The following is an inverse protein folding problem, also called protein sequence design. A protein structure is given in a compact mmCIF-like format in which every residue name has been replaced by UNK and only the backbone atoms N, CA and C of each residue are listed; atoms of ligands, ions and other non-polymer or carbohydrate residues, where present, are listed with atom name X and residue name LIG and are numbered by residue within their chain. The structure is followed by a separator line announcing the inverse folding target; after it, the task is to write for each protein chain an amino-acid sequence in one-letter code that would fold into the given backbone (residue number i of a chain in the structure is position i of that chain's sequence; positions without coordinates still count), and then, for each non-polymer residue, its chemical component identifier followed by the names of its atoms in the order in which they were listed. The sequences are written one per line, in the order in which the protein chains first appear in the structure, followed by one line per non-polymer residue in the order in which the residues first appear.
data_IF_264645849298
#
_entry.id   IF_264645849298
#
_cell.length_a   1.000
_cell.length_b   1.000
_cell.length_c   1.000
_cell.angle_alpha   90.00
_cell.angle_beta   90.00
_cell.angle_gamma   90.00
#
_symmetry.space_group_name_H-M   'P 1'
#
loop_
_entity.id
_entity.type
_entity.pdbx_description
1 polymer ?
#
# COMPACT_ATOMS: atom_id res chain seq x y z
N UNK A 1 -9.90 17.37 -21.55
CA UNK A 1 -9.58 18.06 -20.54
C UNK A 1 -10.60 18.36 -19.19
N UNK A 2 -11.61 17.44 -19.18
CA UNK A 2 -12.47 17.64 -17.81
C UNK A 2 -12.73 16.99 -16.53
N UNK A 3 -11.52 15.90 -16.72
CA UNK A 3 -11.31 14.85 -15.30
C UNK A 3 -10.94 15.62 -13.96
N UNK A 4 -11.86 15.83 -13.42
CA UNK A 4 -11.30 16.58 -11.99
C UNK A 4 -10.19 15.42 -11.15
N UNK A 5 -10.38 16.14 -9.99
CA UNK A 5 -9.19 15.69 -9.36
C UNK A 5 -9.10 13.92 -9.13
N UNK A 6 -8.31 13.21 -9.02
CA UNK A 6 -8.04 11.93 -9.07
C UNK A 6 -8.68 11.32 -8.09
N UNK A 7 -8.36 11.82 -6.57
CA UNK A 7 -9.33 11.62 -5.32
C UNK A 7 -10.88 11.86 -5.31
N UNK A 8 -11.57 12.77 -6.44
CA UNK A 8 -12.75 12.72 -6.53
C UNK A 8 -13.29 11.48 -7.23
N UNK A 9 -12.60 10.99 -7.96
CA UNK A 9 -13.08 9.57 -9.07
C UNK A 9 -12.73 8.65 -8.87
N UNK A 10 -11.78 8.34 -7.52
CA UNK A 10 -11.24 7.16 -7.00
C UNK A 10 -10.47 7.35 -5.38
N UNK A 11 -11.94 7.69 -4.61
CA UNK A 11 -11.65 8.39 -3.27
C UNK A 11 -10.91 7.23 -2.49
N UNK A 12 -10.13 7.17 -1.28
CA UNK A 12 -9.96 6.13 -0.54
C UNK A 12 -10.86 5.45 0.45
N UNK A 13 -10.95 4.09 0.20
CA UNK A 13 -11.92 2.89 0.97
C UNK A 13 -12.06 3.31 1.98
N UNK A 14 -10.78 3.51 3.27
CA UNK A 14 -10.76 3.88 4.49
C UNK A 14 -10.94 5.36 5.02
N UNK A 15 -11.61 6.20 4.06
CA UNK A 15 -11.21 7.76 4.39
C UNK A 15 -12.93 7.89 5.07
N UNK A 16 -12.87 8.39 5.88
CA UNK A 16 -14.50 9.48 6.54
C UNK A 16 -14.95 9.96 6.03
N UNK A 17 -14.15 10.22 4.85
CA UNK A 17 -15.03 11.16 4.08
C UNK A 17 -15.97 11.02 2.76
N UNK A 18 -15.59 9.15 2.68
CA UNK A 18 -16.18 8.72 1.79
C UNK A 18 -17.52 8.13 1.91
N UNK A 19 -17.89 7.74 3.14
CA UNK A 19 -18.81 7.14 3.42
C UNK A 19 -20.02 7.88 4.15
N UNK A 20 -21.32 8.07 4.70
CA UNK A 20 -22.36 8.77 5.59
C UNK A 20 -22.52 7.86 6.44
N UNK A 21 -23.11 8.40 7.79
CA UNK A 21 -23.52 8.09 9.13
C UNK A 21 -24.10 6.12 9.26
N UNK A 22 -24.40 5.98 8.01
CA UNK A 22 -25.30 4.48 7.71
C UNK A 22 -24.17 3.80 6.96
N UNK A 23 -23.01 4.25 6.84
CA UNK A 23 -21.98 3.13 5.84
C UNK A 23 -22.39 3.22 4.31
N UNK A 24 -23.35 4.23 3.81
CA UNK A 24 -23.22 4.34 2.56
C UNK A 24 -22.36 5.29 1.89
N UNK A 25 -21.94 5.23 0.57
CA UNK A 25 -21.68 6.11 -0.25
C UNK A 25 -22.38 7.53 -0.05
N UNK A 26 -21.13 8.38 0.17
CA UNK A 26 -21.90 10.01 0.19
C UNK A 26 -22.29 10.43 -0.94
N UNK A 27 -23.09 10.81 -1.38
CA UNK A 27 -24.20 11.28 -2.54
C UNK A 27 -23.03 11.92 -3.20
N UNK A 28 -22.27 12.71 -3.09
CA UNK A 28 -21.34 13.40 -4.61
C UNK A 28 -20.13 12.29 -4.86
N UNK A 29 -19.68 11.81 -3.62
CA UNK A 29 -19.05 10.16 -4.35
C UNK A 29 -19.84 9.57 -5.45
N UNK A 30 -20.84 9.01 -4.99
CA UNK A 30 -22.08 8.02 -5.86
C UNK A 30 -22.15 9.08 -7.39
N UNK A 31 -22.53 10.08 -7.19
CA UNK A 31 -22.66 10.97 -8.73
C UNK A 31 -21.16 11.06 -9.37
N UNK A 32 -20.40 11.01 -8.87
CA UNK A 32 -19.17 11.14 -9.57
C UNK A 32 -19.06 9.42 -10.16
N UNK A 33 -19.41 8.51 -9.11
CA UNK A 33 -19.19 6.82 -9.67
C UNK A 33 -19.93 6.71 -11.09
N UNK A 34 -21.38 7.20 -10.57
CA UNK A 34 -22.54 7.10 -11.88
C UNK A 34 -21.84 7.74 -13.22
N UNK A 35 -21.20 9.08 -12.96
CA UNK A 35 -20.65 9.48 -14.55
C UNK A 35 -19.62 8.96 -15.03
N UNK A 36 -19.05 8.04 -14.04
CA UNK A 36 -18.06 7.50 -15.03
C UNK A 36 -18.54 5.75 -15.52
N UNK A 37 -19.17 5.50 -14.36
CA UNK A 37 -20.17 4.15 -15.07
C UNK A 37 -19.11 3.22 -14.24
N UNK A 38 -18.72 3.68 -13.36
CA UNK A 38 -17.67 2.85 -12.34
C UNK A 38 -17.55 3.10 -10.08
N UNK A 39 -17.86 2.08 -9.49
CA UNK A 39 -17.07 2.56 -8.41
C UNK A 39 -15.38 2.22 -8.37
N UNK A 40 -14.88 3.20 -8.22
CA UNK A 40 -13.54 2.69 -7.92
C UNK A 40 -13.07 3.90 -6.50
N UNK A 41 -11.86 2.79 -5.66
CA UNK A 41 -11.79 3.43 -5.08
C UNK A 41 -10.40 2.93 -4.28
N UNK A 42 -9.29 3.67 -3.82
CA UNK A 42 -7.89 3.53 -3.71
C UNK A 42 -8.10 2.73 -2.08
N UNK A 43 -6.82 2.05 -1.83
CA UNK A 43 -6.80 1.63 -0.03
C UNK A 43 -5.46 1.03 0.03
N UNK A 44 -4.82 1.30 0.83
CA UNK A 44 -3.70 0.53 2.14
C UNK A 44 -4.43 -0.63 2.89
N UNK A 45 -5.60 -1.25 2.94
CA UNK A 45 -6.15 -2.01 3.91
C UNK A 45 -5.39 -3.13 3.76
N UNK A 46 -5.18 -4.11 4.24
CA UNK A 46 -4.31 -5.43 4.28
C UNK A 46 -5.61 -6.15 3.48
N UNK A 47 -5.05 -7.65 2.80
CA UNK A 47 -6.45 -8.02 2.36
C UNK A 47 -7.53 -8.84 3.02
N UNK A 48 -7.50 -9.18 3.99
CA UNK A 48 -8.18 -9.41 5.40
C UNK A 48 -9.59 -8.49 5.19
N UNK A 49 -9.13 -6.95 5.50
CA UNK A 49 -9.71 -6.31 5.63
C UNK A 49 -10.95 -5.64 4.59
N UNK A 50 -10.14 -6.21 3.32
CA UNK A 50 -11.15 -5.67 1.84
C UNK A 50 -12.49 -6.52 2.18
N UNK A 51 -13.41 -5.50 1.71
CA UNK A 51 -14.51 -6.05 0.95
C UNK A 51 -14.62 -7.16 -0.07
N UNK A 52 -14.63 -8.73 0.54
CA UNK A 52 -14.45 -9.53 -0.63
C UNK A 52 -15.47 -9.78 -1.74
N UNK A 53 -15.99 -9.00 -2.20
CA UNK A 53 -17.48 -8.93 -2.98
C UNK A 53 -17.43 -9.67 -4.21
N UNK A 54 -18.28 -10.54 -4.99
CA UNK A 54 -17.62 -11.82 -5.86
C UNK A 54 -17.82 -10.86 -7.64
N UNK A 55 -18.19 -9.61 -7.46
CA UNK A 55 -18.06 -8.62 -8.66
C UNK A 55 -17.10 -7.67 -8.18
N UNK A 56 -16.31 -7.43 -7.36
CA UNK A 56 -15.58 -6.87 -6.94
C UNK A 56 -13.84 -7.30 -7.92
N UNK A 57 -13.22 -6.43 -8.22
CA UNK A 57 -12.09 -6.81 -9.14
C UNK A 57 -11.09 -5.54 -8.27
N UNK A 58 -9.27 -6.54 -7.69
CA UNK A 58 -8.76 -5.92 -7.32
C UNK A 58 -7.38 -5.83 -8.07
N UNK A 59 -6.84 -4.40 -8.07
CA UNK A 59 -5.44 -4.27 -9.09
C UNK A 59 -4.50 -3.79 -7.46
N UNK A 60 -3.39 -4.91 -7.30
CA UNK A 60 -2.70 -4.61 -6.49
C UNK A 60 -1.06 -4.41 -6.58
N UNK A 61 -0.40 -3.15 -6.17
CA UNK A 61 0.38 -2.54 -7.01
C UNK A 61 1.43 -2.67 -5.71
N UNK A 62 2.44 -3.35 -6.16
CA UNK A 62 3.99 -3.56 -4.55
C UNK A 62 5.09 -2.96 -5.32
N UNK A 63 6.16 -2.18 -4.88
CA UNK A 63 7.28 -1.62 -5.12
C UNK A 63 8.04 -2.47 -4.09
N UNK A 64 9.74 -2.12 -4.49
CA UNK A 64 11.00 -2.63 -3.93
C UNK A 64 10.63 -1.46 -2.39
N UNK A 65 10.63 -3.09 -1.27
CA UNK A 65 10.03 -2.26 -0.09
C UNK A 65 11.09 -0.93 0.60
N UNK A 66 12.35 -1.25 -0.26
CA UNK A 66 13.47 -0.02 0.47
C UNK A 66 12.74 0.87 -0.58
N UNK A 67 12.93 0.99 -1.95
CA UNK A 67 12.59 2.16 -1.96
C UNK A 67 10.57 2.93 -1.52
N UNK A 68 10.52 2.17 -1.50
CA UNK A 68 8.97 2.45 -0.81
C UNK A 68 8.82 2.86 0.84
N UNK A 69 9.77 2.50 1.15
CA UNK A 69 10.66 3.03 2.90
C UNK A 69 10.56 4.25 2.74
N UNK A 70 12.23 4.67 1.59
CA UNK A 70 12.99 6.08 1.52
C UNK A 70 11.11 7.21 0.79
N UNK A 71 10.51 6.40 -0.17
CA UNK A 71 9.32 7.41 -0.40
C UNK A 71 8.55 7.79 0.93
N UNK A 72 7.89 7.16 1.28
CA UNK A 72 7.35 7.19 2.66
C UNK A 72 8.22 7.74 3.95
N UNK A 73 9.23 7.89 4.07
CA UNK A 73 9.53 8.75 4.60
C UNK A 73 9.73 10.25 4.60
N UNK A 74 10.12 10.41 3.39
CA UNK A 74 9.74 11.46 2.55
C UNK A 74 8.57 12.27 2.83
N UNK A 75 7.54 11.40 2.24
CA UNK A 75 5.94 11.58 2.69
C UNK A 75 5.69 12.35 3.88
N UNK A 76 5.93 11.16 4.82
CA UNK A 76 5.36 11.63 6.07
C UNK A 76 6.49 12.91 6.70
N UNK A 77 7.46 13.30 6.67
CA UNK A 77 8.42 14.34 7.07
C UNK A 77 8.26 15.35 6.53
N UNK A 78 7.08 15.37 5.39
CA UNK A 78 6.74 17.22 4.66
C UNK A 78 5.39 17.30 4.86
N UNK A 79 5.01 15.82 5.58
CA UNK A 79 3.16 16.07 5.71
C UNK A 79 2.94 16.67 7.28
N UNK A 80 2.08 18.07 6.71
CA UNK A 80 1.74 18.34 7.71
C UNK A 80 0.71 17.78 9.00
N UNK A 81 0.79 17.62 10.44
CA UNK A 81 -0.03 16.96 11.28
C UNK A 81 -1.38 18.18 10.77
N UNK A 82 -2.73 17.95 11.28
CA UNK A 82 -4.18 18.62 11.11
C UNK A 82 -4.04 19.48 12.01
N UNK A 83 -2.85 20.02 12.72
CA UNK A 83 -2.58 21.76 13.07
C UNK A 83 -2.00 22.40 12.48
N UNK A 84 -1.32 21.68 11.20
CA UNK A 84 -0.39 22.79 10.38
C UNK A 84 0.93 23.14 10.67
N UNK A 85 1.37 23.24 12.03
CA UNK A 85 2.32 23.64 12.91
C UNK A 85 3.39 22.40 12.88
N UNK A 86 3.08 21.14 12.81
CA UNK A 86 4.57 20.03 12.60
C UNK A 86 4.49 19.24 11.36
N UNK A 87 5.75 18.42 11.47
CA UNK A 87 5.11 17.42 9.97
C UNK A 87 4.74 16.03 10.95
N UNK A 88 3.81 15.15 10.42
CA UNK A 88 4.01 14.00 10.80
C UNK A 88 5.05 13.07 11.43
N UNK A 89 6.37 13.54 10.79
CA UNK A 89 7.41 12.80 10.96
C UNK A 89 8.89 13.78 11.13
N UNK A 90 9.71 14.14 12.00
CA UNK A 90 10.39 14.86 12.27
C UNK A 90 12.01 14.34 12.50
N UNK A 91 12.26 12.97 12.42
CA UNK A 91 13.20 12.42 12.43
C UNK A 91 13.74 12.05 11.51
N UNK A 92 15.40 11.62 11.62
CA UNK A 92 16.31 10.71 10.75
C UNK A 92 15.20 9.91 9.48
N UNK A 93 15.92 9.38 8.42
CA UNK A 93 15.69 8.12 8.06
C UNK A 93 15.92 6.80 8.64
N UNK A 94 16.98 6.76 9.02
CA UNK A 94 17.46 5.98 10.03
C UNK A 94 16.33 5.47 11.50
N UNK A 95 16.03 6.15 12.08
CA UNK A 95 14.55 6.32 13.33
C UNK A 95 13.62 5.91 12.49
N UNK A 96 12.77 6.19 11.22
CA UNK A 96 11.77 6.23 10.72
C UNK A 96 11.96 4.88 10.22
N UNK A 97 13.17 4.05 9.35
CA UNK A 97 13.25 3.00 9.11
C UNK A 97 13.33 1.75 10.31
N UNK A 98 13.68 1.94 11.24
CA UNK A 98 13.59 1.49 12.33
C UNK A 98 12.36 0.94 13.24
N UNK A 99 11.57 2.18 13.10
CA UNK A 99 10.28 2.01 13.13
C UNK A 99 8.94 1.61 12.22
N UNK A 100 9.45 1.23 10.98
CA UNK A 100 9.21 0.88 9.74
C UNK A 100 8.82 -0.48 9.47
N UNK A 101 10.07 -0.72 10.33
CA UNK A 101 10.66 -2.43 9.63
C UNK A 101 9.75 -3.23 10.69
N UNK A 102 9.56 -2.53 12.22
CA UNK A 102 8.64 -2.84 13.34
C UNK A 102 7.42 -2.96 12.74
N UNK A 103 6.94 -2.19 12.04
CA UNK A 103 5.24 -2.32 11.70
C UNK A 103 5.11 -1.23 12.70
N UNK A 104 5.56 -0.21 13.43
CA UNK A 104 5.07 1.03 14.31
C UNK A 104 5.01 2.54 13.32
N UNK A 105 4.78 2.42 11.94
CA UNK A 105 4.23 2.86 11.34
C UNK A 105 3.13 2.79 10.81
N UNK A 106 1.95 3.37 9.90
CA UNK A 106 0.61 3.29 9.65
C UNK A 106 0.88 2.28 8.50
N UNK A 107 -0.06 1.36 8.40
CA UNK A 107 0.32 0.36 7.45
C UNK A 107 1.00 -0.83 7.79
N UNK A 108 1.54 -0.74 8.99
CA UNK A 108 2.32 -2.07 9.50
C UNK A 108 3.71 -2.05 9.12
N UNK A 109 4.18 -3.48 8.71
CA UNK A 109 5.11 -3.99 8.00
C UNK A 109 5.08 -4.36 6.86
N UNK A 110 5.52 -3.81 5.71
CA UNK A 110 5.65 -4.35 4.36
C UNK A 110 5.50 -5.60 4.20
N UNK A 111 6.41 -6.55 4.36
CA UNK A 111 6.66 -7.81 4.59
C UNK A 111 5.21 -8.09 5.02
N UNK A 112 4.39 -7.91 5.74
CA UNK A 112 3.28 -9.01 6.70
C UNK A 112 2.04 -8.26 5.36
N UNK A 113 2.21 -6.89 5.00
CA UNK A 113 1.29 -6.75 3.98
C UNK A 113 1.44 -7.24 2.57
N UNK A 114 2.46 -7.88 1.70
CA UNK A 114 2.72 -8.65 1.06
C UNK A 114 2.16 -9.77 1.04
N UNK A 115 2.51 -10.44 2.46
CA UNK A 115 2.22 -11.73 3.40
C UNK A 115 0.35 -11.83 3.07
N UNK A 116 -0.19 -10.55 3.26
CA UNK A 116 -1.84 -11.13 3.21
C UNK A 116 -2.14 -11.02 1.62
N UNK A 117 -1.72 -10.22 0.81
CA UNK A 117 -2.17 -10.15 -0.29
C UNK A 117 -1.44 -11.66 -1.17
N UNK A 118 -0.35 -12.51 -0.60
CA UNK A 118 0.13 -13.85 -0.90
C UNK A 118 -1.16 -14.74 -0.74
N UNK A 119 -2.05 -14.18 0.22
CA UNK A 119 -3.33 -15.06 0.11
C UNK A 119 -4.70 -15.03 -0.81
N UNK A 120 -4.11 -14.01 -1.76
CA UNK A 120 -5.27 -13.68 -3.04
C UNK A 120 -4.44 -13.84 -4.50
N UNK A 121 -3.61 -14.41 -4.33
CA UNK A 121 -2.27 -14.78 -5.61
C UNK A 121 -3.14 -15.48 -6.74
N UNK A 122 -3.76 -16.42 -5.97
CA UNK A 122 -4.64 -17.38 -7.26
C UNK A 122 -6.30 -16.80 -7.24
N UNK A 123 -6.30 -15.64 -7.12
CA UNK A 123 -8.11 -15.08 -6.96
C UNK A 123 -7.70 -14.70 -8.10
N UNK A 124 -9.03 -14.65 -9.13
CA UNK A 124 -8.97 -14.15 -10.71
C UNK A 124 -9.55 -12.66 -10.48
N UNK A 125 -9.64 -12.17 -9.42
CA UNK A 125 -10.46 -11.00 -9.02
C UNK A 125 -8.95 -9.93 -8.88
N UNK A 126 -7.69 -10.27 -8.62
CA UNK A 126 -6.89 -9.83 -8.17
C UNK A 126 -5.98 -9.59 -9.32
N UNK A 127 -5.60 -8.31 -9.99
CA UNK A 127 -4.32 -8.02 -10.68
C UNK A 127 -3.01 -7.44 -9.97
N UNK A 128 -1.78 -8.34 -9.89
CA UNK A 128 -0.81 -8.08 -9.48
C UNK A 128 0.34 -7.20 -10.48
N UNK A 129 0.87 -6.15 -9.77
CA UNK A 129 1.19 -5.07 -10.72
C UNK A 129 2.65 -4.75 -9.62
N UNK A 130 4.29 -4.37 -10.42
CA UNK A 130 4.80 -4.07 -10.35
C UNK A 130 5.08 -2.87 -10.39
N UNK A 131 5.66 -1.76 -9.43
CA UNK A 131 6.41 -0.44 -10.02
C UNK A 131 7.18 -0.30 -10.71
N UNK A 132 8.64 -1.24 -10.67
CA UNK A 132 9.55 -1.51 -11.65
C UNK A 132 9.00 -2.26 -12.83
N UNK A 133 8.08 -2.94 -13.30
CA UNK A 133 7.34 -3.23 -14.25
C UNK A 133 6.29 -2.14 -14.97
N UNK A 134 5.88 -0.89 -14.55
CA UNK A 134 5.30 -0.28 -14.67
C UNK A 134 6.56 1.15 -15.29
N UNK A 135 7.82 0.84 -14.41
CA UNK A 135 9.01 1.99 -15.43
C UNK A 135 9.54 1.34 -16.45
N UNK A 136 9.64 0.32 -16.59
CA UNK A 136 10.35 -0.46 -17.76
C UNK A 136 9.34 -0.50 -18.71
N UNK A 137 8.53 -0.85 -18.90
CA UNK A 137 7.26 -1.23 -19.66
C UNK A 137 5.60 -0.75 -19.52
N UNK A 138 5.66 0.75 -19.35
CA UNK A 138 4.16 1.03 -18.90
C UNK A 138 3.40 0.74 -19.67
N UNK A 139 3.42 0.77 -21.27
CA UNK A 139 2.25 0.28 -22.22
C UNK A 139 1.56 -0.98 -21.98
N UNK A 140 2.65 -1.96 -21.79
CA UNK A 140 2.41 -3.22 -21.65
C UNK A 140 1.51 -3.39 -19.93
N UNK A 141 2.19 -2.90 -19.04
CA UNK A 141 1.02 -3.01 -17.51
C UNK A 141 -0.51 -2.02 -18.07
N UNK A 142 -0.18 -1.20 -18.59
CA UNK A 142 -1.47 -0.26 -19.22
C UNK A 142 -2.76 -1.75 -20.04
N UNK A 143 -2.00 -2.19 -20.95
CA UNK A 143 -2.58 -3.42 -21.84
C UNK A 143 -3.01 -4.18 -20.40
N UNK A 144 -2.61 -4.60 -19.75
CA UNK A 144 -2.97 -5.83 -18.66
C UNK A 144 -3.59 -5.31 -17.92
N UNK A 145 -3.59 -3.94 -17.51
CA UNK A 145 -5.59 -3.01 -16.78
C UNK A 145 -6.54 -3.31 -17.80
N UNK A 146 -6.10 -2.75 -19.15
CA UNK A 146 -7.13 -2.63 -19.89
C UNK A 146 -8.08 -4.36 -19.67
N UNK A 147 -7.00 -5.15 -20.07
CA UNK A 147 -8.30 -6.68 -20.34
C UNK A 147 -8.67 -7.08 -18.69
N UNK A 148 -7.99 -6.79 -17.96
CA UNK A 148 -8.13 -7.00 -16.60
C UNK A 148 -9.54 -6.75 -16.22
N UNK A 149 -9.69 -5.45 -16.14
CA UNK A 149 -10.70 -4.40 -15.78
C UNK A 149 -11.70 -4.12 -17.48
N UNK A 150 -11.55 -4.49 -18.28
CA UNK A 150 -12.60 -4.92 -19.80
C UNK A 150 -13.14 -3.64 -20.20
N UNK A 151 -12.00 -2.55 -20.13
CA UNK A 151 -12.40 -1.08 -20.83
C UNK A 151 -12.66 -1.15 -22.44
N UNK A 152 -12.30 -2.19 -22.85
CA UNK A 152 -12.01 -2.93 -24.55
C UNK A 152 -11.52 -1.68 -25.17
N UNK A 153 -10.32 -0.52 -24.66
CA UNK A 153 -9.40 0.30 -25.45
C UNK A 153 -8.71 -0.55 -26.49
N UNK A 154 -8.63 -0.43 -27.92
CA UNK A 154 -7.63 -0.53 -28.93
C UNK A 154 -6.33 0.09 -28.73
N UNK A 155 -5.47 -1.05 -29.18
CA UNK A 155 -4.26 -0.75 -29.10
C UNK A 155 -3.62 0.79 -29.20
N UNK A 156 -4.21 1.42 -30.20
CA UNK A 156 -4.30 2.71 -30.79
C UNK A 156 -4.66 4.05 -29.91
N UNK A 157 -6.33 3.63 -29.29
CA UNK A 157 -6.84 4.21 -28.46
C UNK A 157 -5.60 4.34 -27.15
N UNK A 158 -4.87 3.61 -26.64
CA UNK A 158 -3.94 3.04 -25.83
C UNK A 158 -2.85 3.97 -25.87
N UNK A 159 -2.50 3.72 -27.50
CA UNK A 159 -0.97 4.63 -27.58
C UNK A 159 -1.57 5.95 -27.56
N UNK A 160 -2.47 6.76 -27.86
CA UNK A 160 -2.78 7.16 -27.71
C UNK A 160 -2.95 8.72 -26.14
N UNK A 161 -3.78 7.50 -25.32
CA UNK A 161 -3.35 7.93 -23.67
C UNK A 161 -2.20 8.27 -23.45
N UNK A 162 -0.92 6.92 -23.48
CA UNK A 162 -0.07 6.83 -23.01
C UNK A 162 1.16 8.32 -22.96
N UNK A 163 0.65 9.36 -23.45
CA UNK A 163 1.65 10.82 -22.61
C UNK A 163 1.14 11.33 -21.64
N UNK A 164 -0.22 10.72 -21.24
CA UNK A 164 -0.93 11.25 -20.30
C UNK A 164 -0.78 10.81 -19.35
N UNK A 165 0.01 9.02 -19.51
CA UNK A 165 0.08 8.68 -18.20
C UNK A 165 1.66 8.38 -17.31
N UNK A 166 2.50 9.44 -18.15
CA UNK A 166 3.66 9.27 -17.90
C UNK A 166 4.28 10.31 -16.51
N UNK A 167 5.25 10.06 -15.76
CA UNK A 167 5.52 10.96 -14.84
C UNK A 167 5.87 12.29 -14.93
N UNK A 168 6.59 12.68 -15.86
CA UNK A 168 6.71 14.14 -16.05
C UNK A 168 5.34 14.71 -16.52
N UNK A 169 4.37 14.15 -16.89
CA UNK A 169 3.08 14.70 -17.46
C UNK A 169 2.06 15.07 -16.09
N UNK A 170 2.27 13.53 -15.15
CA UNK A 170 1.59 14.01 -13.42
C UNK A 170 2.48 15.00 -12.71
N UNK A 171 3.48 14.97 -13.18
CA UNK A 171 4.69 16.01 -11.81
C UNK A 171 4.30 17.43 -12.54
N UNK A 172 4.14 17.92 -14.10
CA UNK A 172 3.79 18.76 -14.25
C UNK A 172 2.29 19.12 -14.11
N UNK A 173 1.34 18.50 -13.66
CA UNK A 173 -0.40 18.62 -13.36
C UNK A 173 -0.67 18.23 -11.76
N UNK A 174 0.38 18.50 -11.00
CA UNK A 174 0.30 18.07 -9.36
C UNK A 174 -1.03 18.34 -8.49
N UNK A 175 -1.31 19.11 -9.45
CA UNK A 175 -2.88 19.95 -8.43
C UNK A 175 -3.67 18.38 -9.06
N UNK A 176 -4.00 17.79 -9.90
CA UNK A 176 -4.81 16.70 -10.08
C UNK A 176 -4.12 15.39 -9.79
N UNK A 177 -3.28 15.28 -9.13
CA UNK A 177 -2.39 14.00 -8.30
C UNK A 177 -1.88 13.99 -6.95
N UNK A 178 -1.79 15.24 -6.81
CA UNK A 178 -1.48 15.28 -4.76
C UNK A 178 -2.96 14.93 -4.20
N UNK A 179 -2.92 14.31 -3.05
CA UNK A 179 -3.92 13.97 -1.75
C UNK A 179 -4.70 15.50 -1.66
N UNK A 180 -5.64 15.86 -1.63
CA UNK A 180 -6.58 16.84 -0.99
C UNK A 180 -6.70 17.16 0.04
N UNK A 181 -6.39 16.13 0.91
CA UNK A 181 -6.72 15.75 2.50
C UNK A 181 -5.59 15.84 2.97
N UNK A 182 -4.02 16.21 2.38
CA UNK A 182 -2.99 16.16 2.95
C UNK A 182 -2.43 17.70 2.61
N UNK A 183 -1.89 18.34 3.78
CA UNK A 183 -0.92 19.83 3.70
C UNK A 183 0.56 19.00 3.64
N UNK A 184 1.19 19.85 3.02
CA UNK A 184 2.45 19.56 2.32
C UNK A 184 3.39 20.99 3.15
N UNK A 185 4.58 20.77 3.82
CA UNK A 185 5.57 21.37 4.47
C UNK A 185 6.55 21.94 3.12
N UNK A 186 6.52 23.19 3.03
CA UNK A 186 7.52 23.91 2.19
C UNK A 186 6.91 24.10 0.79
N UNK A 187 7.88 23.45 0.68
CA UNK A 187 7.76 23.32 -1.66
C UNK A 187 7.82 21.93 -1.81
N UNK A 188 7.81 21.02 -1.03
CA UNK A 188 7.44 19.47 -1.17
C UNK A 188 6.03 19.36 -2.09
N UNK A 189 6.55 18.44 -2.58
CA UNK A 189 5.55 17.92 -3.89
C UNK A 189 5.23 16.33 -3.73
N UNK A 190 3.97 16.18 -3.40
CA UNK A 190 3.87 14.46 -3.74
C UNK A 190 4.39 13.84 -4.61
N UNK A 191 4.78 14.29 -5.78
CA UNK A 191 5.07 13.59 -6.73
C UNK A 191 6.76 13.72 -7.02
N UNK A 192 7.45 13.25 -6.42
CA UNK A 192 9.13 13.56 -6.12
C UNK A 192 9.93 13.37 -7.16
N UNK A 193 10.36 11.62 -6.99
CA UNK A 193 11.20 11.68 -8.16
C UNK A 193 11.21 10.39 -9.37
N UNK A 194 10.02 9.78 -9.06
CA UNK A 194 9.84 8.27 -10.02
C UNK A 194 10.40 7.43 -10.45
N UNK A 195 11.45 7.33 -9.76
CA UNK A 195 12.83 6.10 -10.36
C UNK A 195 12.95 5.15 -9.50
N UNK A 196 13.11 3.99 -9.49
CA UNK A 196 13.48 2.84 -8.84
C UNK A 196 15.26 2.52 -8.71
N UNK A 197 15.35 2.25 -7.03
CA UNK A 197 16.52 2.01 -6.39
C UNK A 197 17.54 3.50 -6.45
N UNK A 198 16.30 4.75 -5.89
CA UNK A 198 16.31 5.54 -5.02
C UNK A 198 16.74 5.38 -3.52
N UNK A 199 16.38 4.49 -3.21
CA UNK A 199 17.33 4.06 -1.57
C UNK A 199 18.44 3.60 -1.85
N UNK A 200 19.15 3.37 -2.96
CA UNK A 200 20.79 3.29 -2.52
C UNK A 200 21.38 4.39 -2.30
N UNK A 201 20.94 5.78 -2.35
CA UNK A 201 21.39 7.27 -1.81
C UNK A 201 21.24 7.20 -0.53
N UNK A 202 20.38 6.10 0.15
CA UNK A 202 19.57 7.17 1.66
C UNK A 202 19.59 5.84 2.39
N UNK A 203 19.58 4.83 2.19
CA UNK A 203 19.79 3.48 2.78
C UNK A 203 20.73 3.21 2.89
N UNK A 204 21.81 3.18 4.33
CA UNK A 204 23.19 2.08 4.44
C UNK A 204 22.71 0.71 4.55
N UNK A 205 24.22 0.21 5.39
CA UNK A 205 24.22 -0.89 5.64
C UNK A 205 23.33 -1.74 6.74
N UNK A 206 22.96 -0.92 7.46
CA UNK A 206 22.05 -0.90 9.12
C UNK A 206 20.50 -1.18 8.53
N UNK A 207 20.23 -0.39 7.54
CA UNK A 207 18.81 -0.29 6.87
C UNK A 207 18.80 -1.18 6.23
N UNK A 208 19.07 -1.68 4.94
CA UNK A 208 19.65 -2.71 4.08
C UNK A 208 19.64 -4.59 5.52
N UNK A 209 20.11 -4.49 6.46
CA UNK A 209 20.64 -5.46 7.11
C UNK A 209 19.05 -5.79 7.76
N UNK A 210 17.90 -4.70 8.93
CA UNK A 210 17.25 -4.75 9.39
C UNK A 210 15.90 -5.15 7.77
N UNK A 211 15.76 -4.73 7.13
CA UNK A 211 15.33 -4.83 6.04
C UNK A 211 15.17 -6.51 5.61
N UNK A 212 16.56 -6.95 5.34
CA UNK A 212 16.57 -8.21 5.28
C UNK A 212 16.03 -9.07 6.56
N UNK A 213 15.96 -8.69 7.78
CA UNK A 213 15.91 -9.53 8.74
C UNK A 213 14.16 -9.83 8.93
N UNK A 214 13.69 -8.31 8.07
CA UNK A 214 12.27 -8.19 8.21
C UNK A 214 11.58 -9.29 6.99
N UNK A 215 12.38 -9.30 6.14
CA UNK A 215 12.28 -10.46 5.12
C UNK A 215 12.16 -11.97 5.55
N UNK A 216 13.40 -12.29 6.32
CA UNK A 216 13.73 -13.44 6.80
C UNK A 216 12.62 -13.91 8.24
N UNK A 217 11.99 -12.69 8.71
CA UNK A 217 10.77 -13.38 9.93
C UNK A 217 9.51 -13.66 9.28
N UNK A 218 9.19 -12.77 8.17
CA UNK A 218 8.03 -13.18 7.36
C UNK A 218 7.78 -14.38 6.65
N UNK A 219 8.79 -14.21 5.89
CA UNK A 219 9.40 -15.54 4.70
C UNK A 219 10.69 -16.13 4.95
N UNK A 220 10.17 -16.94 6.39
CA UNK A 220 11.30 -17.81 6.55
C UNK A 220 12.04 -18.91 5.76
N UNK A 221 11.09 -19.58 5.01
CA UNK A 221 11.56 -20.74 3.89
C UNK A 221 12.18 -19.81 2.33
N UNK A 222 12.12 -18.51 3.06
CA UNK A 222 13.24 -17.66 1.69
C UNK A 222 11.79 -17.38 0.67
N UNK A 223 12.07 -15.88 -0.04
CA UNK A 223 11.92 -15.55 -1.30
C UNK A 223 10.43 -14.74 -0.87
N UNK A 224 10.52 -13.63 -0.87
CA UNK A 224 9.45 -13.05 -1.33
C UNK A 224 8.88 -13.10 -3.08
N UNK A 225 7.46 -13.42 -2.63
CA UNK A 225 6.84 -13.77 -3.60
C UNK A 225 7.42 -13.10 -4.99
N UNK A 226 7.06 -13.64 -6.35
CA UNK A 226 7.73 -13.58 -7.72
C UNK A 226 7.61 -11.88 -8.03
N UNK A 227 5.85 -11.95 -7.64
CA UNK A 227 4.70 -11.12 -8.35
C UNK A 227 5.18 -10.08 -7.19
N UNK A 228 5.97 -10.01 -6.44
CA UNK A 228 6.44 -8.86 -5.41
C UNK A 228 7.70 -8.15 -5.58
N UNK A 229 8.88 -9.13 -6.16
CA UNK A 229 10.02 -9.43 -6.48
C UNK A 229 10.56 -9.90 -6.08
N UNK A 230 12.17 -10.17 -6.68
CA UNK A 230 12.91 -11.27 -6.39
C UNK A 230 14.12 -10.24 -5.18
N UNK A 231 13.97 -10.82 -4.63
CA UNK A 231 15.05 -10.05 -3.09
C UNK A 231 15.36 -11.05 -2.64
N UNK A 232 16.75 -11.40 -2.43
CA UNK A 232 17.69 -12.58 -2.13
C UNK A 232 17.91 -11.88 -0.63
N UNK A 233 18.25 -13.08 0.30
CA UNK A 233 18.90 -12.70 1.31
C UNK A 233 20.56 -12.23 1.26
N UNK A 234 20.96 -10.98 1.58
CA UNK A 234 22.84 -11.24 1.32
C UNK A 234 23.55 -12.58 2.16
N UNK A 235 24.32 -12.60 1.61
CA UNK A 235 24.85 -14.38 2.08
C UNK A 235 25.71 -14.29 3.28
N UNK A 236 25.36 -13.06 4.08
CA UNK A 236 26.66 -12.44 5.29
C UNK A 236 26.14 -12.75 5.99
N UNK A 237 24.77 -13.27 6.49
CA UNK A 237 24.19 -13.76 8.07
C UNK A 237 24.41 -14.96 8.45
N UNK A 238 25.72 -15.33 8.01
CA UNK A 238 26.22 -16.70 9.17
C UNK A 238 25.91 -16.04 10.59
N UNK A 239 25.11 -16.94 11.21
CA UNK A 239 25.32 -17.11 12.50
C UNK A 239 25.99 -18.12 12.98
N UNK A 240 27.00 -18.12 13.50
CA UNK A 240 28.16 -18.62 14.12
C UNK A 240 27.33 -20.19 14.77
N UNK A 241 27.67 -21.13 13.65
CA UNK A 241 27.08 -22.51 13.86
C UNK A 241 28.59 -22.92 15.07
N UNK A 242 28.58 -22.42 16.20
CA UNK A 242 29.75 -23.19 16.91
C UNK A 242 29.33 -22.97 18.46
N UNK A 243 27.92 -23.65 18.76
CA UNK A 243 27.72 -24.70 19.77
C UNK A 243 26.99 -25.72 19.75
N UNK A 244 27.25 -26.76 20.10
CA UNK A 244 27.05 -28.13 20.61
C UNK A 244 26.38 -28.87 19.56
N UNK A 245 27.37 -29.68 18.90
CA UNK A 245 26.92 -30.90 18.51
C UNK A 245 26.71 -31.82 19.56
N UNK A 246 25.15 -32.03 20.25
CA UNK A 246 25.43 -33.46 21.00
C UNK A 246 23.70 -33.89 21.03
N UNK A 247 23.40 -35.20 20.33
CA UNK A 247 22.29 -36.23 20.91
C UNK A 247 21.54 -36.15 20.10
N UNK A 248 21.26 -37.20 19.00
CA UNK A 248 20.14 -37.86 18.52
C UNK A 248 19.18 -38.87 19.31
N UNK A 249 17.71 -38.29 19.46
CA UNK A 249 16.92 -39.23 19.27
C UNK A 249 15.78 -38.90 18.48
N UNK A 250 15.30 -39.63 17.82
CA UNK A 250 13.92 -39.67 17.24
C UNK A 250 12.86 -39.69 18.05
N UNK A 251 12.18 -38.98 17.94
CA UNK A 251 10.20 -38.89 18.28
C UNK A 251 9.37 -38.49 17.72
N UNK A 252 8.43 -38.74 17.84
CA UNK A 252 7.10 -38.47 16.74
C UNK A 252 6.30 -37.50 17.18
N UNK A 253 5.63 -36.89 15.56
CA UNK A 253 4.59 -36.14 15.44
C UNK A 253 3.97 -35.31 17.12
N UNK A 254 3.73 -34.36 16.93
CA UNK A 254 2.48 -33.48 18.25
C UNK A 254 2.09 -32.15 17.12
N UNK A 255 1.16 -31.85 16.86
CA UNK A 255 0.47 -30.62 16.34
C UNK A 255 0.24 -29.87 17.70
N UNK A 256 1.49 -28.28 17.50
CA UNK A 256 1.37 -27.67 18.48
C UNK A 256 0.22 -26.48 17.58
N UNK A 257 -1.01 -26.13 17.80
CA UNK A 257 -1.78 -24.91 18.09
C UNK A 257 -1.24 -23.49 18.27
N UNK A 258 -0.28 -23.09 17.52
CA UNK A 258 -0.54 -21.47 18.15
C UNK A 258 -1.49 -20.32 17.42
N UNK A 259 -2.10 -20.27 18.59
CA UNK A 259 -3.20 -18.87 18.16
C UNK A 259 -2.63 -17.89 18.30
N UNK A 260 -2.61 -16.94 17.04
CA UNK A 260 -2.13 -15.85 17.12
C UNK A 260 -3.47 -14.96 17.08
N UNK A 261 -3.52 -14.68 18.23
CA UNK A 261 -4.81 -13.60 18.71
C UNK A 261 -4.86 -12.02 17.89
N UNK A 262 -5.83 -11.87 17.29
CA UNK A 262 -5.80 -10.78 16.37
C UNK A 262 -5.95 -9.49 17.26
N UNK A 263 -4.99 -8.60 16.28
CA UNK A 263 -5.51 -6.93 17.10
C UNK A 263 -6.43 -6.37 17.32
N UNK A 264 -7.09 -5.64 18.43
CA UNK A 264 -8.10 -5.00 18.67
C UNK A 264 -8.97 -4.27 17.58
N UNK A 265 -9.78 -4.66 17.58
CA UNK A 265 -10.97 -4.09 16.78
C UNK A 265 -11.81 -2.67 17.17
N UNK A 266 -11.57 -1.94 15.88
CA UNK A 266 -12.67 -0.31 15.98
C UNK A 266 -13.21 -0.33 14.80
N UNK A 267 -13.55 -1.56 13.79
CA UNK A 267 -14.15 -1.37 12.69
C UNK A 267 -15.25 -2.59 12.43
N UNK A 268 -15.34 -3.60 13.05
CA UNK A 268 -16.44 -4.54 12.65
C UNK A 268 -17.73 -4.09 12.71
N UNK A 269 -18.07 -2.69 12.49
CA UNK A 269 -19.81 -2.41 12.37
C UNK A 269 -20.05 -1.60 10.91
N UNK A 270 -19.04 -1.74 10.31
CA UNK A 270 -19.38 -1.19 9.16
C UNK A 270 -18.94 -1.93 7.36
N UNK A 271 -19.70 -3.45 7.88
CA UNK A 271 -19.13 -3.91 6.77
C UNK A 271 -20.32 -4.88 6.14
N UNK A 272 -22.05 -4.33 6.81
CA UNK A 272 -23.37 -4.98 5.52
C UNK A 272 -23.76 -3.08 5.15
N UNK A 273 -23.39 -3.22 3.89
CA UNK A 273 -24.76 -3.23 2.60
C UNK A 273 -23.94 -2.34 1.34
N UNK A 274 -23.55 -3.02 0.62
CA UNK A 274 -23.05 -2.57 -0.60
C UNK A 274 -23.31 -2.99 -1.79
N UNK A 275 -24.54 -4.15 -2.82
CA UNK A 275 -24.44 -4.70 -3.81
C UNK A 275 -24.66 -3.60 -4.46
N UNK A 276 -23.80 -3.86 -5.94
CA UNK A 276 -24.28 -3.92 -7.63
C UNK A 276 -22.67 -2.88 -7.84
N UNK A 277 -21.93 -3.60 -8.63
CA UNK A 277 -20.90 -3.32 -9.48
C UNK A 277 -19.88 -2.51 -8.91
N UNK A 278 -18.90 -3.08 -8.70
CA UNK A 278 -17.49 -2.51 -7.95
C UNK A 278 -16.24 -2.87 -8.66
N UNK A 279 -15.34 -1.79 -8.77
CA UNK A 279 -14.15 -2.35 -9.22
C UNK A 279 -12.71 -1.61 -8.24
N UNK A 280 -12.58 -2.31 -7.65
CA UNK A 280 -11.33 -1.55 -6.21
C UNK A 280 -10.24 -1.60 -6.91
N UNK A 281 -9.87 -0.28 -7.16
CA UNK A 281 -8.89 -0.47 -8.01
C UNK A 281 -7.93 -0.14 -6.21
N UNK A 282 -6.84 -1.10 -6.04
CA UNK A 282 -6.08 -0.45 -5.18
C UNK A 282 -5.01 -0.47 -5.37
N UNK A 283 -4.64 1.30 -5.72
CA UNK A 283 -3.44 1.84 -5.79
C UNK A 283 -2.70 2.68 -4.09
N UNK A 284 -1.99 1.83 -3.25
CA UNK A 284 -1.12 2.06 -2.39
C UNK A 284 -0.11 2.97 -2.79
N UNK A 285 -1.29 4.54 -2.40
CA UNK A 285 0.01 5.80 -1.86
C UNK A 285 -0.45 6.40 -0.66
N UNK A 286 0.75 6.34 0.22
CA UNK A 286 0.14 6.38 2.00
C UNK A 286 -0.84 7.82 2.46
N UNK A 287 -1.96 7.76 3.07
CA UNK A 287 -2.30 8.80 3.86
C UNK A 287 -3.04 8.70 4.73
N UNK A 288 -2.95 8.71 5.93
CA UNK A 288 -3.93 8.79 7.25
C UNK A 288 -3.07 9.45 8.52
N UNK A 289 -3.36 10.16 8.87
CA UNK A 289 -2.84 10.52 10.30
C UNK A 289 -4.13 10.77 10.95
N UNK A 290 -5.02 9.81 11.81
CA UNK A 290 -5.71 9.94 12.80
C UNK A 290 -5.74 10.01 14.09
N UNK A 291 -5.73 11.19 14.65
CA UNK A 291 -5.89 11.55 15.92
C UNK A 291 -6.84 10.86 17.12
N UNK A 292 -6.18 10.10 17.62
CA UNK A 292 -7.12 9.59 19.10
C UNK A 292 -7.58 10.80 19.79
N UNK A 293 -8.91 10.42 19.79
CA UNK A 293 -10.22 10.76 20.53
C UNK A 293 -9.86 10.41 21.54
N UNK A 294 -9.11 10.97 22.83
CA UNK A 294 -9.48 10.83 24.26
C UNK A 294 -10.89 10.23 24.72
N UNK A 295 -11.82 9.48 25.16
CA UNK A 295 -12.48 9.50 25.61
C UNK A 295 -11.85 9.53 27.48
N UNK A 296 -12.73 10.73 27.76
CA UNK A 296 -12.56 10.76 29.63
C UNK A 296 -14.50 10.80 29.81
N UNK A 297 -14.54 9.70 30.41
CA UNK A 297 -15.69 9.40 31.00
C UNK A 297 -16.07 9.82 32.68
N UNK A 298 -16.96 10.86 32.64
CA UNK A 298 -17.25 11.15 34.23
C UNK A 298 -16.80 10.86 35.55
N UNK A 299 -17.03 12.33 36.37
CA UNK A 299 -18.11 12.22 37.33
C UNK A 299 -18.10 13.86 37.74
N UNK A 300 -19.46 14.01 38.41
CA UNK A 300 -19.48 15.59 39.08
C UNK A 300 -20.77 16.15 38.30
#
# INVERSE_FOLDING_TARGET
EHSGHVSQLAPFYEADGTWDQHGRIKNDVATRHEKIGWRVFNTHLWWELLPKHSRARFIYVVRDGRDAAVSFYHHLSHQFRKDGKSVVFDGTFSQFHADWVQGKIAYGRWADHIRSFQAARDDPRVLFLRYEDMRSDLQGQVRKINTFIGTGLGSEEIAALMPTFGFQWMKTRIDRFQPLSVKWAGNFRFIRKGKVGDHKATAGPAEEKAFAAMLKDVFPDGGVPKWAGAYTYPASCTCDDSADARGITTETAAASSTSSTPPPRPYAQLLLAASARAAVVAVAFVSLVRTMRRCSRTSG
#
